data_IF_701741271950
#
_entry.id   IF_701741271950
#
_cell.length_a   1.000
_cell.length_b   1.000
_cell.length_c   1.000
_cell.angle_alpha   90.00
_cell.angle_beta   90.00
_cell.angle_gamma   90.00
#
_symmetry.space_group_name_H-M   'P 1'
#
loop_
_entity.id
_entity.type
_entity.pdbx_description
1 polymer ?
#
# COMPACT_ATOMS: atom_id res chain seq x y z
N UNK A 1 7.33 -13.14 2.92
CA UNK A 1 7.56 -12.21 3.63
C UNK A 1 6.86 -11.89 5.14
N UNK A 2 5.59 -12.26 5.31
CA UNK A 2 4.80 -12.06 6.20
C UNK A 2 4.94 -13.23 7.36
N UNK A 3 5.30 -13.90 7.33
CA UNK A 3 5.57 -15.49 7.73
C UNK A 3 7.05 -14.61 8.80
N UNK A 4 7.99 -14.20 8.05
CA UNK A 4 9.64 -14.00 8.56
C UNK A 4 8.86 -12.98 9.62
N UNK A 5 8.16 -11.79 9.29
CA UNK A 5 8.16 -10.48 9.83
C UNK A 5 7.35 -10.69 10.97
N UNK A 6 6.24 -11.65 11.03
CA UNK A 6 5.96 -12.47 12.13
C UNK A 6 6.56 -12.93 13.14
N UNK A 7 7.84 -13.49 12.64
CA UNK A 7 8.60 -14.20 13.66
C UNK A 7 10.11 -13.26 14.15
N UNK A 8 9.60 -11.64 13.78
CA UNK A 8 10.78 -10.78 13.91
C UNK A 8 10.05 -9.57 14.74
N UNK A 9 8.83 -9.66 14.44
CA UNK A 9 7.99 -8.74 15.28
C UNK A 9 6.58 -8.88 16.11
N UNK A 10 6.57 -10.50 16.07
CA UNK A 10 5.31 -11.14 16.81
C UNK A 10 4.36 -11.17 15.42
N UNK A 11 3.24 -12.26 15.98
CA UNK A 11 2.33 -12.62 15.88
C UNK A 11 1.06 -11.97 15.22
N UNK A 12 1.01 -10.65 16.00
CA UNK A 12 0.56 -9.66 15.24
C UNK A 12 1.06 -8.21 14.70
N UNK A 13 1.80 -8.68 13.92
CA UNK A 13 2.51 -7.47 12.87
C UNK A 13 1.95 -7.63 12.11
N UNK A 14 1.61 -6.34 11.60
CA UNK A 14 0.71 -5.70 10.29
C UNK A 14 1.73 -5.07 9.16
N UNK A 15 1.17 -4.48 8.24
CA UNK A 15 1.61 -4.20 7.40
C UNK A 15 2.98 -3.16 7.76
N UNK A 16 3.05 -2.48 8.72
CA UNK A 16 4.02 -1.72 8.64
C UNK A 16 5.66 -2.30 8.66
N UNK A 17 5.75 -2.94 9.64
CA UNK A 17 6.82 -3.17 9.81
C UNK A 17 7.31 -4.10 8.49
N UNK A 18 6.60 -4.81 7.53
CA UNK A 18 6.75 -5.55 6.66
C UNK A 18 7.15 -4.55 5.51
N UNK A 19 6.50 -2.87 5.54
CA UNK A 19 7.02 -2.19 4.32
C UNK A 19 8.61 -1.94 5.27
N UNK A 20 8.81 -1.08 6.43
CA UNK A 20 10.43 -1.42 7.02
C UNK A 20 10.99 -2.61 6.81
N UNK A 21 10.93 -3.26 6.80
CA UNK A 21 11.36 -4.73 6.43
C UNK A 21 12.65 -4.29 4.90
N UNK A 22 11.33 -4.23 4.12
CA UNK A 22 11.57 -3.68 2.44
C UNK A 22 12.88 -2.82 2.32
N UNK A 23 12.52 -1.53 3.49
CA UNK A 23 12.88 0.00 3.18
C UNK A 23 14.31 -0.81 3.62
N UNK A 24 14.48 -0.98 4.79
CA UNK A 24 15.42 -1.55 5.38
C UNK A 24 17.12 -2.42 4.62
N UNK A 25 16.28 -3.87 3.80
CA UNK A 25 16.76 -4.25 2.95
C UNK A 25 17.23 -3.57 1.82
N UNK A 26 16.48 -2.73 1.45
CA UNK A 26 16.60 -2.00 -0.28
C UNK A 26 17.68 -0.52 -0.06
N UNK A 27 17.50 -0.42 1.59
CA UNK A 27 18.50 1.08 1.81
C UNK A 27 17.45 2.22 1.16
N UNK A 28 16.26 2.29 1.31
CA UNK A 28 15.26 3.59 0.96
C UNK A 28 14.39 3.89 2.05
N UNK A 29 13.75 5.09 1.77
CA UNK A 29 12.89 4.83 2.82
C UNK A 29 11.59 5.64 1.61
N UNK A 30 10.58 4.93 2.37
CA UNK A 30 9.30 4.93 1.40
C UNK A 30 8.25 5.72 2.19
N UNK A 31 8.58 6.81 2.21
CA UNK A 31 8.22 8.06 2.49
C UNK A 31 7.27 8.92 1.63
N UNK A 32 6.49 9.27 1.44
CA UNK A 32 5.63 10.44 0.52
C UNK A 32 6.38 11.75 0.99
N UNK A 33 6.27 12.77 0.06
CA UNK A 33 6.22 14.26 0.69
C UNK A 33 5.51 14.82 0.91
N UNK A 34 4.24 14.24 1.49
CA UNK A 34 3.34 14.60 2.12
C UNK A 34 2.30 14.95 0.59
N UNK A 35 1.52 15.84 0.87
CA UNK A 35 0.56 16.25 0.11
C UNK A 35 0.25 18.12 0.57
N UNK A 36 0.38 18.88 -1.07
CA UNK A 36 0.27 19.84 -0.58
C UNK A 36 -1.02 20.82 0.19
N UNK A 37 -0.62 21.83 0.87
CA UNK A 37 -1.98 22.59 1.82
C UNK A 37 -2.76 22.20 1.28
N UNK A 38 -3.24 22.60 -0.60
CA UNK A 38 -4.22 23.05 -1.68
C UNK A 38 -3.99 21.57 -2.12
N UNK A 39 -5.52 20.79 -2.72
CA UNK A 39 -4.94 19.89 -3.41
C UNK A 39 -6.16 20.48 -4.48
N UNK A 40 -6.14 20.29 -5.75
CA UNK A 40 -7.19 20.75 -6.94
C UNK A 40 -7.52 19.31 -7.73
N UNK A 41 -8.74 18.77 -7.57
CA UNK A 41 -9.49 17.80 -8.56
C UNK A 41 -9.98 18.86 -9.42
N UNK A 42 -9.18 18.46 -10.71
CA UNK A 42 -9.52 18.85 -12.51
C UNK A 42 -9.83 17.89 -12.72
N UNK A 43 -10.42 16.86 -12.30
CA UNK A 43 -10.88 15.13 -12.86
C UNK A 43 -12.48 16.00 -12.96
N UNK A 44 -13.46 16.18 -14.31
CA UNK A 44 -14.84 16.04 -14.18
C UNK A 44 -15.39 15.13 -13.39
N UNK A 45 -16.29 15.87 -12.83
CA UNK A 45 -17.56 14.63 -11.99
C UNK A 45 -18.13 13.89 -12.27
N UNK A 46 -18.07 12.42 -12.41
CA UNK A 46 -18.65 11.42 -13.43
C UNK A 46 -19.81 10.69 -12.26
N UNK A 47 -20.88 10.28 -12.38
CA UNK A 47 -21.77 9.11 -12.29
C UNK A 47 -20.95 7.81 -11.42
N UNK A 48 -20.49 7.88 -9.96
CA UNK A 48 -20.50 6.17 -9.97
C UNK A 48 -20.75 5.04 -10.39
N UNK A 49 -20.17 4.20 -10.28
CA UNK A 49 -20.42 2.62 -11.40
C UNK A 49 -19.69 1.71 -10.54
N UNK A 50 -20.80 0.36 -10.54
CA UNK A 50 -20.36 -0.72 -10.01
C UNK A 50 -19.17 -0.89 -10.73
N UNK A 51 -17.74 -1.61 -10.07
CA UNK A 51 -16.54 -2.12 -10.38
C UNK A 51 -16.82 -3.97 -10.50
N UNK A 52 -17.11 -4.21 -11.40
CA UNK A 52 -17.60 -5.99 -11.70
C UNK A 52 -15.96 -6.42 -11.57
N UNK A 53 -15.84 -7.10 -10.66
CA UNK A 53 -14.64 -8.26 -10.62
C UNK A 53 -14.49 -8.66 -12.15
N UNK A 54 -13.37 -8.70 -12.44
CA UNK A 54 -13.63 -9.48 -13.66
C UNK A 54 -12.97 -10.91 -12.78
N UNK A 55 -13.47 -12.28 -13.39
CA UNK A 55 -12.97 -13.45 -12.86
C UNK A 55 -11.35 -13.21 -13.07
N UNK A 56 -10.75 -14.04 -12.01
CA UNK A 56 -9.66 -13.83 -11.81
C UNK A 56 -8.80 -14.77 -13.31
N UNK A 57 -7.77 -14.10 -14.17
CA UNK A 57 -6.94 -15.19 -14.68
C UNK A 57 -6.46 -16.16 -13.82
N UNK A 58 -6.86 -17.15 -13.59
CA UNK A 58 -6.48 -18.36 -13.40
C UNK A 58 -5.81 -19.03 -14.09
N UNK A 59 -4.40 -18.73 -14.40
CA UNK A 59 -3.21 -19.37 -15.13
C UNK A 59 -2.37 -19.50 -13.96
#
# INVERSE_FOLDING_TARGET
>A
IFRDGARRYGERELSPNIIRRLEDACGVRVLGEGFPAQMVDDEPKIPGYEVVPRPGSLL
#
